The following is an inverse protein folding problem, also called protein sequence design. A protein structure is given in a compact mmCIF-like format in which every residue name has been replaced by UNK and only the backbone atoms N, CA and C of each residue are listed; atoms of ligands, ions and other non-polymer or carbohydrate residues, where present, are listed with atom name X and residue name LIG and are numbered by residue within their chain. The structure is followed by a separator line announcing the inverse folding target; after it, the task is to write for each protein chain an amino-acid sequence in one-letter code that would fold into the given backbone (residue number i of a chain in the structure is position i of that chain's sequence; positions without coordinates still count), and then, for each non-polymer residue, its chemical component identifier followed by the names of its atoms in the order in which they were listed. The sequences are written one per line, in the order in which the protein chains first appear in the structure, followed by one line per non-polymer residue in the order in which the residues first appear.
data_IF_958106313974
#
_entry.id   IF_958106313974
#
_cell.length_a   1.000
_cell.length_b   1.000
_cell.length_c   1.000
_cell.angle_alpha   90.00
_cell.angle_beta   90.00
_cell.angle_gamma   90.00
#
_symmetry.space_group_name_H-M   'P 1'
#
loop_
_entity.id
_entity.type
_entity.pdbx_description
1 polymer ?
#
# COMPACT_ATOMS: atom_id res chain seq x y z
N UNK A 1 16.01 19.34 -14.96
CA UNK A 1 16.09 18.98 -13.65
C UNK A 1 14.37 18.95 -13.49
N UNK A 2 13.79 18.36 -12.47
CA UNK A 2 12.91 18.51 -12.46
C UNK A 2 12.49 19.54 -11.36
N UNK A 3 11.46 20.50 -11.37
CA UNK A 3 11.23 21.32 -10.06
C UNK A 3 10.57 20.44 -9.12
N UNK A 4 11.25 20.93 -7.61
CA UNK A 4 10.65 20.13 -6.66
C UNK A 4 8.84 20.49 -6.33
N UNK A 5 8.58 21.73 -6.84
CA UNK A 5 7.16 22.34 -6.56
C UNK A 5 6.03 21.61 -7.47
N UNK A 6 6.83 20.73 -8.77
CA UNK A 6 6.05 20.48 -9.93
C UNK A 6 5.74 19.00 -9.83
N UNK A 7 6.70 18.32 -8.92
CA UNK A 7 6.86 16.98 -8.66
C UNK A 7 5.46 17.05 -6.90
N UNK A 8 5.97 18.04 -6.20
CA UNK A 8 5.06 17.93 -4.82
C UNK A 8 3.29 18.38 -5.81
N UNK A 9 3.06 18.87 -6.85
CA UNK A 9 1.87 19.46 -6.93
C UNK A 9 1.38 17.91 -7.77
N UNK A 10 2.37 17.09 -8.72
CA UNK A 10 1.86 16.07 -9.25
C UNK A 10 1.09 14.80 -8.04
N UNK A 11 2.59 14.58 -7.10
CA UNK A 11 1.81 13.89 -6.11
C UNK A 11 0.73 14.22 -5.28
N UNK A 12 0.43 15.72 -5.18
CA UNK A 12 -0.99 16.30 -4.40
C UNK A 12 -1.87 15.74 -5.26
N UNK A 13 -1.87 16.16 -6.69
CA UNK A 13 -3.03 15.10 -7.56
C UNK A 13 -3.23 14.04 -7.65
N UNK A 14 -1.84 12.83 -7.81
CA UNK A 14 -2.16 11.32 -7.84
C UNK A 14 -2.87 11.13 -6.58
N UNK A 15 -2.47 11.76 -5.37
CA UNK A 15 -2.72 11.35 -3.89
C UNK A 15 -4.37 11.17 -4.31
N UNK A 16 -4.79 12.23 -4.84
CA UNK A 16 -6.20 12.87 -4.70
C UNK A 16 -6.91 12.07 -5.55
N UNK A 17 -6.59 11.86 -6.69
CA UNK A 17 -7.17 10.76 -7.77
C UNK A 17 -7.16 9.23 -6.92
N UNK A 18 -6.05 8.79 -6.39
CA UNK A 18 -6.05 7.40 -5.67
C UNK A 18 -7.18 7.41 -3.93
N UNK A 19 -7.39 8.47 -3.61
CA UNK A 19 -8.00 8.34 -2.81
C UNK A 19 -9.74 8.77 -3.32
N UNK A 20 -10.00 9.12 -4.27
CA UNK A 20 -11.06 9.04 -4.50
C UNK A 20 -11.58 7.88 -5.63
N UNK A 21 -10.69 6.88 -6.23
CA UNK A 21 -10.63 5.80 -6.92
C UNK A 21 -10.76 4.64 -5.66
N UNK A 22 -10.17 4.39 -4.07
CA UNK A 22 -10.37 4.05 -3.41
C UNK A 22 -11.75 3.97 -2.62
N UNK A 23 -12.43 5.63 -2.92
CA UNK A 23 -13.69 5.58 -2.32
C UNK A 23 -14.62 4.75 -2.99
N UNK A 24 -14.83 4.92 -4.14
CA UNK A 24 -15.65 4.52 -5.41
C UNK A 24 -15.34 2.60 -5.05
N UNK A 25 -14.37 2.21 -4.93
CA UNK A 25 -14.20 1.11 -5.30
C UNK A 25 -13.02 0.48 -3.85
N UNK A 26 -13.88 0.22 -2.45
CA UNK A 26 -13.48 0.23 -1.16
C UNK A 26 -12.23 -1.24 -0.88
N UNK A 27 -13.10 -1.88 -1.77
CA UNK A 27 -12.84 -3.33 -1.40
C UNK A 27 -11.86 -3.89 -2.56
N UNK A 28 -11.58 -3.06 -3.85
CA UNK A 28 -10.11 -3.08 -4.50
C UNK A 28 -8.66 -3.18 -3.72
N UNK A 29 -8.57 -4.83 -3.82
CA UNK A 29 -7.17 -4.60 -3.41
C UNK A 29 -5.93 -4.20 -4.19
N UNK A 30 -6.05 -4.28 -5.08
CA UNK A 30 -4.77 -3.40 -6.30
C UNK A 30 -4.51 -1.82 -5.53
N UNK A 31 -5.76 -1.59 -5.43
CA UNK A 31 -5.89 -0.04 -5.26
C UNK A 31 -6.15 0.49 -3.48
N UNK A 32 -5.76 -0.86 -2.90
CA UNK A 32 -5.29 -0.88 -1.17
C UNK A 32 -3.93 -1.00 -1.22
N UNK A 33 -3.49 -2.00 -2.05
CA UNK A 33 -1.80 -1.87 -2.33
C UNK A 33 -0.91 -0.83 -2.92
N UNK A 34 -1.66 -0.11 -3.78
CA UNK A 34 -0.93 1.23 -4.29
C UNK A 34 -0.82 2.42 -3.18
N UNK A 35 -2.02 2.37 -2.29
CA UNK A 35 -2.37 3.02 -1.23
C UNK A 35 -0.85 3.11 -0.25
N UNK A 36 -1.17 1.88 0.33
CA UNK A 36 -0.39 1.29 1.07
C UNK A 36 1.32 1.22 0.98
N UNK A 37 2.00 1.14 -0.76
CA UNK A 37 3.28 1.42 -1.23
C UNK A 37 3.58 2.93 -0.85
N UNK A 38 2.51 3.46 -1.69
CA UNK A 38 3.09 5.13 -2.17
C UNK A 38 3.08 5.55 -0.28
N UNK A 39 1.88 5.24 0.59
CA UNK A 39 2.10 6.19 1.81
C UNK A 39 3.61 5.06 2.45
N UNK A 40 3.74 3.87 2.46
CA UNK A 40 5.01 3.42 3.12
C UNK A 40 6.04 4.11 2.24
N UNK A 41 6.29 4.97 1.63
CA UNK A 41 7.92 5.38 1.27
C UNK A 41 7.08 6.49 1.36
N UNK A 42 6.01 7.37 1.20
CA UNK A 42 6.21 9.12 1.41
C UNK A 42 6.72 9.51 2.96
N UNK A 43 7.62 10.26 2.31
CA UNK A 43 8.38 11.80 3.48
C UNK A 43 7.17 11.74 4.67
N UNK A 44 7.39 12.53 5.74
CA UNK A 44 6.55 12.21 6.95
C UNK A 44 6.29 13.59 6.56
N UNK A 45 6.52 14.46 6.35
CA UNK A 45 6.62 15.95 6.01
C UNK A 45 5.14 16.39 4.89
N UNK A 46 4.69 15.12 4.42
CA UNK A 46 3.49 15.04 3.58
C UNK A 46 2.25 14.60 4.41
N UNK A 47 2.15 13.87 5.54
CA UNK A 47 1.34 13.68 6.30
C UNK A 47 0.23 12.82 5.64
N UNK A 48 1.36 11.16 5.31
CA UNK A 48 0.48 10.77 4.02
C UNK A 48 0.68 9.52 4.41
N UNK A 49 0.41 8.93 5.55
CA UNK A 49 0.83 7.48 5.86
C UNK A 49 0.01 6.99 6.88
N UNK A 50 -1.72 7.53 7.23
CA UNK A 50 -2.54 7.41 8.39
C UNK A 50 -3.58 6.33 8.10
N UNK A 51 -3.43 6.02 7.16
CA UNK A 51 -4.46 4.71 6.58
C UNK A 51 -3.86 3.56 6.41
N UNK A 52 -2.11 3.85 6.02
CA UNK A 52 -0.95 2.21 5.84
C UNK A 52 -1.28 1.47 6.93
N UNK A 53 -1.80 1.35 7.93
CA UNK A 53 -2.26 -0.51 9.03
C UNK A 53 -3.06 -0.26 8.74
N UNK A 54 -4.79 0.66 8.29
CA UNK A 54 -5.57 0.39 7.36
C UNK A 54 -5.69 -0.77 6.25
N UNK A 55 -4.63 -0.25 6.04
CA UNK A 55 -4.28 -0.86 4.46
C UNK A 55 -3.62 -2.00 4.62
N UNK A 56 -2.62 -2.36 5.33
CA UNK A 56 -2.02 -3.57 5.88
C UNK A 56 -3.25 -4.32 6.43
N UNK A 57 -3.78 -4.70 7.02
CA UNK A 57 -4.88 -5.39 7.57
C UNK A 57 -5.69 -5.80 6.50
N UNK A 58 -6.02 -4.86 5.94
CA UNK A 58 -7.16 -5.10 5.01
C UNK A 58 -6.32 -6.01 3.38
N UNK A 59 -4.80 -5.92 3.38
CA UNK A 59 -3.87 -6.89 2.64
C UNK A 59 -4.29 -8.24 2.66
N UNK A 60 -3.54 -8.31 4.20
CA UNK A 60 -3.32 -9.39 5.00
C UNK A 60 -5.00 -10.56 4.90
N UNK A 61 -6.01 -9.94 5.26
CA UNK A 61 -7.68 -10.82 5.20
C UNK A 61 -7.72 -10.74 3.60
N UNK A 62 -7.51 -10.03 2.68
CA UNK A 62 -8.29 -10.16 1.61
C UNK A 62 -7.12 -10.84 0.03
N UNK A 63 -5.79 -10.11 0.29
CA UNK A 63 -4.81 -10.84 -1.12
C UNK A 63 -5.49 -12.02 -1.16
N UNK A 64 -5.82 -13.49 -0.79
CA UNK A 64 -6.07 -14.31 -0.97
C UNK A 64 -7.28 -14.36 -2.15
N UNK A 65 -8.06 -13.14 -1.99
CA UNK A 65 -9.23 -13.28 -3.11
C UNK A 65 -9.21 -12.67 -4.25
N UNK A 66 -7.41 -12.29 -4.69
CA UNK A 66 -7.37 -11.37 -5.68
C UNK A 66 -7.51 -12.85 -6.91
N UNK A 67 -8.01 -12.56 -7.86
CA UNK A 67 -8.16 -13.94 -8.80
C UNK A 67 -7.13 -13.40 -10.20
N UNK A 68 -6.35 -13.01 -9.86
CA UNK A 68 -4.50 -13.20 -10.52
C UNK A 68 -3.85 -13.45 -9.71
N UNK A 69 -3.41 -14.64 -9.99
CA UNK A 69 -2.34 -15.64 -9.01
C UNK A 69 -1.19 -15.24 -9.65
N UNK A 70 -0.97 -14.49 -10.55
CA UNK A 70 0.21 -14.02 -10.84
C UNK A 70 0.76 -12.32 -10.05
N UNK A 71 -0.52 -11.46 -9.92
CA UNK A 71 -0.48 -10.33 -9.41
C UNK A 71 -0.65 -10.35 -8.12
N UNK A 72 -1.05 -11.62 -7.30
CA UNK A 72 -1.29 -11.74 -6.08
C UNK A 72 0.29 -11.99 -5.15
N UNK A 73 1.49 -13.35 -6.05
CA UNK A 73 2.63 -13.57 -6.04
C UNK A 73 3.55 -11.79 -5.67
N UNK A 74 3.01 -11.30 -7.06
CA UNK A 74 3.67 -10.08 -7.11
C UNK A 74 3.61 -9.23 -5.71
N UNK A 75 2.25 -9.19 -5.70
CA UNK A 75 2.18 -8.45 -4.02
C UNK A 75 2.33 -8.90 -3.17
N UNK A 76 2.22 -10.17 -3.05
CA UNK A 76 3.16 -10.95 -1.52
C UNK A 76 4.89 -11.16 -1.53
N UNK A 77 5.01 -11.02 -2.73
CA UNK A 77 6.75 -10.42 -2.62
C UNK A 77 6.66 -9.53 -2.36
N UNK A 78 6.38 -8.52 -2.98
CA UNK A 78 6.84 -6.95 -2.54
C UNK A 78 6.28 -6.66 -0.84
N UNK A 79 5.25 -7.06 -0.55
CA UNK A 79 5.03 -7.02 0.89
C UNK A 79 6.17 -7.47 1.95
N UNK A 80 6.27 -8.92 1.68
CA UNK A 80 7.10 -9.60 2.14
C UNK A 80 9.22 -8.65 1.99
N UNK A 81 9.50 -8.83 0.98
CA UNK A 81 11.05 -7.48 0.94
C UNK A 81 10.55 -5.98 2.00
N UNK A 82 8.98 -5.78 1.84
CA UNK A 82 9.55 -4.36 2.05
C UNK A 82 9.30 -4.79 3.87
N UNK A 83 9.03 -5.54 4.72
CA UNK A 83 9.00 -6.01 5.53
C UNK A 83 10.18 -5.91 6.51
N UNK A 84 11.15 -5.77 5.77
CA UNK A 84 12.67 -5.51 5.96
C UNK A 84 13.16 -4.49 6.65
N UNK A 85 12.37 -3.15 6.09
CA UNK A 85 12.61 -2.20 7.00
C UNK A 85 11.31 -1.48 7.08
N UNK A 86 10.10 -2.21 7.14
CA UNK A 86 9.06 -1.53 8.37
C UNK A 86 8.95 -1.72 9.58
N UNK A 87 8.91 -1.20 10.89
CA UNK A 87 9.17 -0.72 12.05
C UNK A 87 7.75 -0.84 12.46
N UNK A 88 8.12 -1.12 14.01
CA UNK A 88 6.95 -0.85 14.85
C UNK A 88 5.55 -1.72 14.38
N UNK A 89 4.67 -0.98 14.79
CA UNK A 89 3.06 -2.22 14.23
C UNK A 89 2.84 -1.79 12.95
N UNK A 90 3.79 -1.47 12.22
CA UNK A 90 3.56 -1.62 10.55
C UNK A 90 4.50 -3.19 9.72
N UNK A 91 5.16 -3.38 10.89
CA UNK A 91 5.85 -4.64 10.53
C UNK A 91 4.78 -6.17 10.46
N UNK A 92 5.23 -6.63 9.55
CA UNK A 92 4.27 -7.87 9.64
C UNK A 92 4.51 -8.89 10.01
N UNK A 93 4.12 -9.46 11.15
CA UNK A 93 4.71 -10.88 11.92
C UNK A 93 4.19 -12.24 10.94
N UNK A 94 4.48 -12.91 11.37
CA UNK A 94 5.04 -14.55 10.88
C UNK A 94 3.46 -15.32 10.17
N UNK A 95 2.58 -15.04 11.70
CA UNK A 95 1.08 -15.10 11.01
C UNK A 95 0.62 -14.54 9.79
N UNK A 96 0.91 -12.90 9.69
CA UNK A 96 0.70 -11.81 8.85
C UNK A 96 0.93 -12.82 7.35
N UNK A 97 2.56 -12.50 7.27
CA UNK A 97 2.86 -13.42 6.00
C UNK A 97 2.82 -14.73 5.67
N UNK A 98 2.34 -15.72 6.85
CA UNK A 98 1.58 -16.98 6.20
C UNK A 98 0.12 -16.89 5.84
N UNK A 99 -0.73 -15.61 6.15
CA UNK A 99 -1.95 -15.31 5.57
C UNK A 99 -1.63 -15.16 4.13
N UNK A 100 -0.92 -13.97 4.29
CA UNK A 100 -0.21 -13.52 2.65
C UNK A 100 -0.01 -14.65 1.44
N UNK A 101 0.66 -15.56 1.98
CA UNK A 101 1.11 -16.57 1.67
C UNK A 101 0.41 -17.11 0.66
N UNK A 102 -1.22 -17.15 0.72
CA UNK A 102 -2.44 -18.30 0.42
C UNK A 102 -3.40 -17.65 -0.77
#
# INVERSE_FOLDING_TARGET
MGNPFTKLGQFKKGKKLLEEMIMKYPDNIDLRFIRWSVQTHAPSFLSYGKDRLRDKDFLVKNLHKLPNPKGREVIYTYLKEANGYLKGEHVFSQAELNELSK
#
